data_IF_062526784075
#
_entry.id   IF_062526784075
#
_cell.length_a   1.000
_cell.length_b   1.000
_cell.length_c   1.000
_cell.angle_alpha   90.00
_cell.angle_beta   90.00
_cell.angle_gamma   90.00
#
_symmetry.space_group_name_H-M   'P 1'
#
loop_
_entity.id
_entity.type
_entity.pdbx_description
1 polymer ?
#
# COMPACT_ATOMS: atom_id res chain seq x y z
N UNK A 1 -28.48 25.51 0.47
CA UNK A 1 -26.63 24.98 0.68
C UNK A 1 -27.18 23.51 1.36
N UNK A 2 -26.63 22.54 0.62
CA UNK A 2 -26.84 21.02 1.61
C UNK A 2 -25.21 20.97 1.39
N UNK A 3 -24.44 20.31 2.37
CA UNK A 3 -23.33 20.21 2.90
C UNK A 3 -22.66 18.61 2.98
N UNK A 4 -22.16 18.34 2.55
CA UNK A 4 -21.35 16.52 2.56
C UNK A 4 -20.29 16.99 3.01
N UNK A 5 -20.45 15.69 3.82
CA UNK A 5 -18.75 15.45 5.00
C UNK A 5 -18.19 14.27 4.74
N UNK A 6 -16.99 13.62 4.06
CA UNK A 6 -16.58 12.56 3.94
C UNK A 6 -15.34 12.88 5.05
N UNK A 7 -15.62 11.86 5.96
CA UNK A 7 -14.60 11.27 6.81
C UNK A 7 -13.60 9.92 6.99
N UNK A 8 -11.86 10.45 7.16
CA UNK A 8 -11.19 9.16 7.19
C UNK A 8 -11.18 8.82 8.56
N UNK A 9 -11.06 7.83 9.05
CA UNK A 9 -10.53 7.12 10.47
C UNK A 9 -9.40 6.82 10.04
N UNK A 10 -8.03 7.34 10.84
CA UNK A 10 -7.18 6.11 10.92
C UNK A 10 -6.71 6.07 12.38
N UNK A 11 -6.25 4.66 12.36
CA UNK A 11 -5.96 4.11 13.55
C UNK A 11 -4.24 4.68 13.70
N UNK A 12 -4.02 5.02 14.63
CA UNK A 12 -2.21 5.10 15.05
C UNK A 12 -1.65 4.34 16.11
N UNK A 13 -1.23 3.68 15.79
CA UNK A 13 -0.41 2.33 16.59
C UNK A 13 0.79 2.57 17.08
N UNK A 14 1.60 2.30 18.12
CA UNK A 14 2.69 2.31 18.42
C UNK A 14 3.02 0.30 17.54
N UNK A 15 4.48 0.35 17.67
CA UNK A 15 4.98 -0.61 16.55
C UNK A 15 4.64 -2.24 18.17
N UNK A 16 4.70 -1.96 19.24
CA UNK A 16 4.42 -2.73 20.20
C UNK A 16 2.71 -2.90 20.27
N UNK A 17 2.11 -2.34 19.45
CA UNK A 17 0.72 -2.23 19.64
C UNK A 17 -0.32 -3.10 18.17
N UNK A 18 0.62 -3.44 17.52
CA UNK A 18 0.58 -4.87 15.87
C UNK A 18 0.25 -6.15 16.55
N UNK A 19 -0.80 -6.52 15.66
CA UNK A 19 -0.94 -7.90 16.25
C UNK A 19 0.27 -9.03 15.22
N UNK A 20 0.09 -10.01 15.19
CA UNK A 20 1.08 -10.75 14.29
C UNK A 20 1.13 -10.85 13.42
N UNK A 21 -0.33 -10.41 12.57
CA UNK A 21 -0.35 -10.48 11.30
C UNK A 21 0.09 -9.01 10.65
N UNK A 22 -0.28 -8.29 10.99
CA UNK A 22 -0.33 -6.78 10.84
C UNK A 22 1.76 -6.55 10.82
N UNK A 23 2.05 -7.07 11.56
CA UNK A 23 3.83 -7.22 11.97
C UNK A 23 4.61 -7.76 11.25
N UNK A 24 3.37 -9.03 11.04
CA UNK A 24 4.74 -10.11 9.65
C UNK A 24 4.25 -9.14 8.49
N UNK A 25 3.28 -8.38 7.89
CA UNK A 25 2.92 -7.68 6.76
C UNK A 25 4.00 -7.12 6.60
N UNK A 26 4.03 -6.23 7.80
CA UNK A 26 5.00 -4.81 7.95
C UNK A 26 6.43 -4.97 7.56
N UNK A 27 7.13 -6.12 8.29
CA UNK A 27 8.34 -6.99 8.86
C UNK A 27 8.47 -7.32 6.76
N UNK A 28 7.39 -7.66 6.17
CA UNK A 28 7.77 -8.11 4.79
C UNK A 28 7.88 -7.23 4.02
N UNK A 29 7.44 -6.12 4.36
CA UNK A 29 7.39 -4.61 3.28
C UNK A 29 8.81 -3.84 3.88
N UNK A 30 8.87 -4.02 4.69
CA UNK A 30 10.59 -3.74 4.62
C UNK A 30 11.53 -4.04 4.57
N UNK A 31 10.93 -5.62 4.45
CA UNK A 31 12.00 -6.30 4.19
C UNK A 31 12.41 -6.27 2.22
N UNK A 32 11.26 -5.86 1.32
CA UNK A 32 10.87 -5.77 0.14
C UNK A 32 11.71 -4.42 -0.29
N UNK A 33 11.96 -3.32 0.86
CA UNK A 33 12.49 -2.30 0.64
C UNK A 33 14.43 -2.04 0.22
N UNK A 34 14.87 -3.71 0.08
CA UNK A 34 15.81 -3.89 -0.02
C UNK A 34 16.41 -3.90 -1.44
N UNK A 35 15.35 -4.14 -2.32
CA UNK A 35 14.94 -5.13 -3.70
C UNK A 35 14.71 -3.64 -4.63
N UNK A 36 14.50 -2.10 -3.90
CA UNK A 36 13.99 -1.13 -4.70
C UNK A 36 15.01 -0.75 -6.16
N UNK A 37 14.30 -0.41 -6.99
CA UNK A 37 15.29 0.17 -7.90
C UNK A 37 14.92 2.07 -8.25
N UNK A 38 15.60 2.48 -6.96
CA UNK A 38 15.55 3.88 -7.17
C UNK A 38 16.65 4.73 -7.55
N UNK A 39 17.35 4.73 -8.52
CA UNK A 39 18.26 5.69 -8.94
C UNK A 39 18.54 7.15 -8.86
N UNK A 40 17.46 8.05 -9.14
CA UNK A 40 17.16 9.10 -9.46
C UNK A 40 16.40 10.07 -7.87
N UNK A 41 15.40 9.45 -7.44
CA UNK A 41 14.60 9.69 -5.91
C UNK A 41 15.44 9.34 -5.16
N UNK A 42 16.41 8.35 -4.94
CA UNK A 42 17.42 7.79 -3.55
C UNK A 42 16.47 7.22 -2.58
N UNK A 43 14.99 6.83 -2.81
CA UNK A 43 13.97 6.65 -2.01
C UNK A 43 13.24 5.58 -2.53
N UNK A 44 13.95 4.45 -1.38
CA UNK A 44 13.40 2.70 -1.80
C UNK A 44 12.02 2.53 -0.66
N UNK A 45 11.26 2.48 -1.54
CA UNK A 45 9.28 1.90 -1.05
C UNK A 45 9.78 0.65 -1.15
N UNK A 46 9.23 -0.22 -0.31
CA UNK A 46 8.46 -1.73 -0.36
C UNK A 46 7.18 -1.96 0.42
N UNK A 47 6.42 -2.94 -0.76
CA UNK A 47 4.89 -3.06 -0.22
C UNK A 47 5.11 -4.53 0.07
N UNK A 48 3.90 -4.86 1.00
CA UNK A 48 3.86 -6.13 1.08
C UNK A 48 1.72 -6.40 0.88
N UNK A 49 1.16 -7.13 0.19
CA UNK A 49 -0.22 -7.48 0.31
C UNK A 49 -0.23 -8.94 0.51
N UNK A 50 -1.18 -8.94 1.59
CA UNK A 50 -1.83 -10.35 1.96
C UNK A 50 -3.08 -10.91 1.40
N UNK A 51 -2.78 -12.21 0.91
CA UNK A 51 -3.84 -12.84 0.12
C UNK A 51 -4.87 -13.06 1.16
N UNK A 52 -5.97 -13.72 0.71
CA UNK A 52 -7.29 -14.39 1.55
C UNK A 52 -6.42 -15.66 1.83
N UNK A 53 -5.68 -16.25 1.11
CA UNK A 53 -5.24 -17.44 0.97
C UNK A 53 -3.68 -17.59 2.11
N UNK A 54 -3.57 -16.32 3.19
CA UNK A 54 -2.47 -16.30 3.77
C UNK A 54 -0.88 -15.77 2.96
N UNK A 55 -1.04 -15.82 2.03
CA UNK A 55 0.11 -15.51 0.84
C UNK A 55 0.54 -14.21 1.17
N UNK A 56 1.95 -13.58 1.43
CA UNK A 56 2.20 -12.45 1.02
C UNK A 56 2.98 -12.43 -0.42
N UNK A 57 2.58 -11.07 -0.47
CA UNK A 57 3.32 -10.46 -2.07
C UNK A 57 3.98 -9.66 -1.91
N UNK A 58 5.29 -9.32 -2.00
CA UNK A 58 6.06 -8.40 -2.04
C UNK A 58 6.19 -7.35 -3.59
N UNK A 59 6.54 -6.12 -3.33
CA UNK A 59 6.34 -4.76 -4.76
C UNK A 59 7.75 -4.15 -4.04
N UNK A 60 8.60 -3.64 -4.92
CA UNK A 60 9.07 -2.11 -4.58
C UNK A 60 9.01 -1.28 -5.91
N UNK A 61 9.23 -0.37 -5.35
CA UNK A 61 9.24 0.92 -6.42
C UNK A 61 10.41 0.48 -7.60
N UNK A 62 10.26 0.86 -8.95
CA UNK A 62 10.76 0.50 -10.17
C UNK A 62 11.09 1.79 -10.92
N UNK A 63 11.64 2.78 -10.30
CA UNK A 63 12.02 3.76 -11.78
C UNK A 63 12.61 3.83 -12.79
N UNK A 64 12.24 4.48 -13.64
CA UNK A 64 12.50 4.68 -15.26
C UNK A 64 13.29 6.01 -15.28
N UNK A 65 14.52 6.15 -16.63
CA UNK A 65 14.86 7.53 -17.16
C UNK A 65 13.22 8.14 -17.22
N UNK A 66 12.48 7.08 -18.01
CA UNK A 66 11.41 7.97 -18.77
C UNK A 66 10.33 7.45 -17.48
N UNK A 67 9.95 8.53 -16.79
CA UNK A 67 9.11 8.99 -15.83
C UNK A 67 7.92 8.29 -15.77
N UNK A 68 7.02 8.07 -17.01
CA UNK A 68 5.84 7.18 -17.07
C UNK A 68 5.86 5.89 -16.62
N UNK A 69 7.26 5.47 -17.73
CA UNK A 69 7.13 4.18 -17.36
C UNK A 69 7.53 3.56 -15.98
N UNK A 70 8.06 3.94 -14.74
CA UNK A 70 8.26 3.74 -13.68
C UNK A 70 7.09 3.21 -12.74
N UNK A 71 7.10 2.51 -11.83
CA UNK A 71 6.03 1.89 -11.14
C UNK A 71 6.24 1.68 -9.56
N UNK A 72 5.00 2.43 -8.86
CA UNK A 72 5.21 2.16 -7.47
C UNK A 72 5.24 0.88 -6.64
N UNK A 73 5.73 0.81 -5.99
CA UNK A 73 6.05 -0.58 -4.86
C UNK A 73 4.62 -1.23 -4.82
N UNK A 74 3.69 0.16 -4.54
CA UNK A 74 2.34 -0.77 -4.14
C UNK A 74 1.67 -1.46 -5.49
N UNK A 75 2.02 -0.74 -6.56
CA UNK A 75 1.25 -1.36 -7.68
C UNK A 75 2.24 -2.47 -8.46
N UNK A 76 3.40 -2.93 -8.32
CA UNK A 76 4.05 -3.63 -8.48
C UNK A 76 3.39 -4.84 -7.52
N UNK A 77 3.22 -4.97 -6.11
CA UNK A 77 2.80 -6.14 -5.78
C UNK A 77 1.15 -6.32 -5.84
N UNK A 78 0.66 -4.96 -5.97
CA UNK A 78 -0.63 -5.54 -6.57
C UNK A 78 -0.94 -5.66 -7.83
N UNK A 79 -0.57 -5.44 -8.81
CA UNK A 79 -0.53 -6.02 -9.93
C UNK A 79 -0.21 -7.38 -10.61
N UNK A 80 0.69 -7.90 -9.95
CA UNK A 80 1.39 -9.23 -9.90
C UNK A 80 0.63 -10.30 -8.95
N UNK A 81 0.18 -9.87 -7.89
CA UNK A 81 -0.74 -10.85 -6.93
C UNK A 81 -1.99 -11.20 -7.75
N UNK A 82 -2.99 -9.62 -7.93
CA UNK A 82 -3.74 -9.82 -9.05
C UNK A 82 -3.72 -10.82 -10.71
N UNK A 83 -2.43 -11.02 -10.95
CA UNK A 83 -1.94 -11.62 -12.45
C UNK A 83 -1.81 -12.63 -11.66
N UNK A 84 -1.12 -12.82 -10.83
CA UNK A 84 -0.76 -14.48 -10.68
C UNK A 84 -1.81 -15.24 -9.27
N UNK A 85 -2.69 -14.59 -8.79
CA UNK A 85 -3.65 -14.98 -7.48
C UNK A 85 -4.89 -14.74 -8.33
N UNK A 86 -5.69 -14.50 -9.64
CA UNK A 86 -7.11 -13.59 -9.92
C UNK A 86 -7.61 -14.34 -9.18
N UNK A 87 -8.14 -15.25 -8.42
CA UNK A 87 -9.11 -15.58 -7.34
C UNK A 87 -9.36 -15.21 -6.48
N UNK A 88 -7.99 -14.53 -5.37
CA UNK A 88 -7.43 -14.32 -4.14
C UNK A 88 -7.50 -12.99 -3.95
N UNK A 89 -8.66 -12.45 -3.02
CA UNK A 89 -8.87 -11.51 -2.60
C UNK A 89 -7.41 -10.59 -2.03
N UNK A 90 -7.24 -9.82 -2.09
CA UNK A 90 -6.39 -8.98 -1.71
C UNK A 90 -6.74 -8.18 -0.15
N UNK A 91 -6.81 -8.79 1.27
CA UNK A 91 -7.51 -8.44 2.32
C UNK A 91 -6.18 -6.96 3.11
N UNK A 92 -4.95 -6.92 3.12
CA UNK A 92 -4.28 -6.21 3.92
C UNK A 92 -3.40 -5.60 2.96
N UNK A 93 -2.44 -4.46 2.65
CA UNK A 93 -1.34 -4.26 2.46
C UNK A 93 -0.53 -2.71 3.28
N UNK A 94 0.41 -3.32 3.54
CA UNK A 94 1.30 -2.39 4.01
C UNK A 94 2.18 -1.64 2.84
N UNK A 95 2.87 -0.56 3.80
CA UNK A 95 3.70 0.31 2.44
C UNK A 95 4.89 0.66 3.86
N UNK A 96 5.90 0.64 3.47
CA UNK A 96 7.40 1.17 3.88
C UNK A 96 7.98 1.64 3.19
N UNK A 97 8.66 2.70 3.55
CA UNK A 97 9.80 3.59 2.95
C UNK A 97 11.27 3.74 3.95
N UNK A 98 12.09 4.26 2.95
CA UNK A 98 13.35 4.91 3.87
C UNK A 98 14.52 5.20 2.41
N UNK A 99 15.08 6.25 2.77
CA UNK A 99 16.38 6.90 1.97
C UNK A 99 17.29 5.25 1.37
N UNK A 100 17.59 5.65 0.49
CA UNK A 100 18.16 4.08 -0.39
C UNK A 100 19.44 3.67 0.52
N UNK A 101 20.46 4.77 0.49
CA UNK A 101 21.80 4.75 1.36
C UNK A 101 21.90 5.01 3.08
N UNK A 102 20.33 4.47 3.31
CA UNK A 102 20.16 4.21 4.81
C UNK A 102 19.95 2.64 5.01
N UNK A 103 20.18 2.22 6.66
CA UNK A 103 19.46 0.62 7.22
C UNK A 103 18.47 1.01 7.57
N UNK A 104 17.95 1.89 7.85
CA UNK A 104 16.68 2.59 9.14
C UNK A 104 15.51 2.68 7.65
N UNK A 105 14.33 2.73 8.23
CA UNK A 105 12.84 2.96 7.31
C UNK A 105 12.88 4.48 7.58
N UNK A 106 12.10 5.27 7.09
CA UNK A 106 11.76 6.61 7.14
C UNK A 106 11.16 6.93 8.54
N UNK A 107 11.02 8.22 9.64
CA UNK A 107 11.12 8.60 10.67
C UNK A 107 9.25 8.46 10.23
N UNK A 108 8.92 9.70 8.90
CA UNK A 108 7.29 9.35 9.66
C UNK A 108 7.02 8.20 8.62
N UNK A 109 5.44 8.08 8.01
CA UNK A 109 5.17 7.23 7.21
C UNK A 109 4.93 7.67 5.50
N UNK A 110 5.72 6.74 4.97
CA UNK A 110 4.63 7.07 3.25
C UNK A 110 2.93 6.78 2.97
N UNK A 111 2.79 7.92 2.20
CA UNK A 111 0.89 7.75 2.35
C UNK A 111 1.18 7.20 0.66
N UNK A 112 0.29 6.68 0.02
CA UNK A 112 0.29 6.16 -1.61
C UNK A 112 -0.03 7.27 -2.15
N UNK A 113 0.26 7.41 -3.43
CA UNK A 113 -0.05 8.33 -4.42
C UNK A 113 -1.07 8.12 -4.99
N UNK A 114 -1.77 9.09 -5.80
CA UNK A 114 -3.39 9.25 -6.02
C UNK A 114 -3.62 7.99 -7.48
N UNK A 115 -2.34 7.63 -7.65
CA UNK A 115 -2.76 6.78 -8.56
C UNK A 115 -2.66 5.13 -8.32
N UNK A 116 -1.64 4.80 -7.18
CA UNK A 116 -1.83 3.75 -6.02
C UNK A 116 -3.13 3.77 -5.73
N UNK A 117 -3.76 4.73 -5.00
CA UNK A 117 -4.89 4.86 -3.91
C UNK A 117 -6.00 3.99 -5.26
N UNK A 118 -6.27 4.91 -6.45
CA UNK A 118 -6.83 3.92 -7.91
C UNK A 118 -7.10 2.68 -7.98
N UNK A 119 -6.11 2.03 -8.05
CA UNK A 119 -5.52 0.72 -7.99
C UNK A 119 -5.67 -0.12 -6.63
N UNK A 120 -5.69 0.40 -5.74
CA UNK A 120 -5.86 -0.08 -4.43
C UNK A 120 -7.75 0.02 -4.65
N UNK A 121 -8.22 1.04 -4.56
CA UNK A 121 -9.89 1.31 -4.82
C UNK A 121 -10.11 -0.18 -5.68
N UNK A 122 -10.14 0.08 -6.58
CA UNK A 122 -9.92 -0.60 -7.36
C UNK A 122 -9.90 -2.53 -7.56
N UNK A 123 -9.07 -2.74 -6.76
CA UNK A 123 -8.50 -3.82 -6.61
C UNK A 123 -9.73 -4.30 -5.16
N UNK A 124 -9.89 -4.00 -4.33
CA UNK A 124 -11.10 -3.41 -2.94
C UNK A 124 -12.55 -3.66 -4.36
N UNK A 125 -12.60 -2.88 -4.49
CA UNK A 125 -14.04 -3.51 -5.37
C UNK A 125 -14.28 -4.82 -6.71
N UNK A 126 -12.91 -5.02 -7.10
CA UNK A 126 -13.26 -6.33 -7.67
C UNK A 126 -13.18 -7.46 -6.79
N UNK A 127 -12.84 -7.61 -5.66
CA UNK A 127 -13.28 -8.86 -4.73
C UNK A 127 -14.24 -8.77 -3.82
N UNK A 128 -15.16 -7.68 -4.10
CA UNK A 128 -15.94 -7.18 -3.02
C UNK A 128 -15.34 -7.07 -1.19
N UNK A 129 -14.11 -6.69 -0.94
CA UNK A 129 -13.50 -6.89 0.43
C UNK A 129 -12.32 -5.98 0.59
N UNK A 130 -12.95 -5.29 1.73
CA UNK A 130 -12.48 -4.11 2.42
C UNK A 130 -10.75 -4.62 2.34
N UNK A 131 -9.84 -3.83 1.93
CA UNK A 131 -8.44 -3.91 1.89
C UNK A 131 -7.71 -3.15 3.48
N UNK A 132 -7.68 -3.67 4.23
CA UNK A 132 -6.67 -3.17 5.35
C UNK A 132 -5.60 -2.41 5.07
N UNK A 133 -5.21 -0.95 4.99
CA UNK A 133 -3.93 -0.52 4.66
C UNK A 133 -2.98 -0.05 6.05
N UNK A 134 -1.47 -0.60 5.69
CA UNK A 134 -0.67 -0.01 6.94
C UNK A 134 0.40 1.01 6.49
N UNK A 135 0.32 2.35 7.08
CA UNK A 135 1.16 2.98 6.43
C UNK A 135 2.66 3.31 7.47
N UNK A 136 3.88 2.31 7.47
CA UNK A 136 4.54 1.80 8.36
C UNK A 136 5.97 2.85 8.33
N UNK A 137 5.61 4.11 9.71
CA UNK A 137 7.10 4.79 9.95
C UNK A 137 7.41 4.16 11.11
N UNK A 138 8.83 4.25 11.03
CA UNK A 138 9.71 4.11 12.41
C UNK A 138 9.13 4.43 13.60
N UNK A 139 8.78 5.64 13.80
CA UNK A 139 7.75 6.39 15.13
C UNK A 139 6.29 5.46 15.15
N UNK A 140 5.42 5.26 14.29
CA UNK A 140 4.05 5.07 14.20
C UNK A 140 3.74 4.27 12.87
N UNK A 141 2.38 3.45 13.31
CA UNK A 141 2.12 2.74 12.11
C UNK A 141 0.41 2.89 12.07
N UNK A 142 0.36 3.79 11.00
CA UNK A 142 -0.93 3.87 10.48
C UNK A 142 -2.02 3.36 9.63
N UNK A 143 -3.03 2.78 10.50
CA UNK A 143 -3.75 2.12 10.12
C UNK A 143 -5.26 2.21 9.38
N UNK A 144 -5.55 2.02 8.04
CA UNK A 144 -6.78 2.81 7.61
C UNK A 144 -7.47 1.13 7.49
N UNK A 145 -8.92 0.99 7.44
CA UNK A 145 -9.67 -0.42 7.52
C UNK A 145 -10.19 -0.56 6.07
N UNK A 146 -9.95 0.43 5.30
CA UNK A 146 -10.39 -0.28 4.10
C UNK A 146 -9.51 1.07 2.90
N UNK A 147 -9.61 0.29 2.02
CA UNK A 147 -8.59 1.49 0.83
C UNK A 147 -9.35 2.32 0.55
N UNK A 148 -10.56 2.57 -0.01
CA UNK A 148 -11.57 3.17 -0.33
C UNK A 148 -11.27 4.21 0.52
N UNK A 149 -11.24 4.70 1.36
CA UNK A 149 -11.48 5.60 2.57
C UNK A 149 -10.10 6.66 2.40
N UNK A 150 -9.06 6.14 1.53
CA UNK A 150 -7.79 6.85 1.03
C UNK A 150 -8.11 7.93 -0.05
N UNK A 151 -9.66 7.75 -0.69
CA UNK A 151 -9.55 8.37 -2.10
C UNK A 151 -11.32 8.51 -1.72
N UNK A 152 -11.35 10.11 -1.28
CA UNK A 152 -12.77 10.69 -1.54
C UNK A 152 -12.67 10.72 -2.59
N UNK A 153 -14.43 10.77 -3.22
CA UNK A 153 -15.37 11.41 -4.25
C UNK A 153 -14.78 10.26 -5.15
N UNK A 154 -14.14 9.33 -5.35
CA UNK A 154 -13.67 8.35 -6.38
C UNK A 154 -14.32 7.91 -7.56
N UNK A 155 -13.45 8.10 -8.64
CA UNK A 155 -14.39 7.31 -9.70
C UNK A 155 -13.82 5.98 -9.70
N UNK A 156 -15.21 4.73 -9.95
CA UNK A 156 -15.08 3.98 -9.67
C UNK A 156 -16.10 2.79 -10.90
N UNK A 157 -16.14 1.71 -10.74
CA UNK A 157 -16.92 0.68 -11.12
C UNK A 157 -18.53 1.38 -11.71
N UNK A 158 -18.98 1.66 -10.70
CA UNK A 158 -20.33 1.72 -10.81
C UNK A 158 -20.76 3.35 -11.65
N UNK A 159 -19.56 3.85 -11.95
CA UNK A 159 -19.51 4.94 -13.05
C UNK A 159 -19.50 4.71 -14.42
N UNK A 160 -19.58 3.42 -14.65
CA UNK A 160 -19.25 2.64 -15.77
C UNK A 160 -20.88 2.05 -16.03
N UNK A 161 -21.70 1.62 -15.34
CA UNK A 161 -22.69 1.19 -15.66
C UNK A 161 -23.88 1.80 -16.02
#
# INVERSE_FOLDING_TARGET
>A
MKELILETRIHVHAWEELGEEDRQLADAAIEATHRSYAPYSRFSVGAAVRLANDLIITGTNQENAAYPSGLCAERTALFYANSQYPDQAVTALAIVSRPSDSSSISEEICPPCGACRQVMLETEQRFGHPMKVLLCGAKNVFIVERASHLLPLFFGSDALK
#
